data_IF_048894049516
#
_entry.id   IF_048894049516
#
_cell.length_a   1.000
_cell.length_b   1.000
_cell.length_c   1.000
_cell.angle_alpha   90.00
_cell.angle_beta   90.00
_cell.angle_gamma   90.00
#
_symmetry.space_group_name_H-M   'P 1'
#
loop_
_entity.id
_entity.type
_entity.pdbx_description
1 polymer ?
#
# COMPACT_ATOMS: atom_id res chain seq x y z
N UNK A 1 6.12 1.83 -10.69
CA UNK A 1 7.31 1.23 -11.72
C UNK A 1 8.83 1.83 -10.98
N UNK A 2 9.71 0.42 -10.16
CA UNK A 2 10.62 0.53 -9.71
C UNK A 2 11.63 1.05 -10.74
N UNK A 3 12.37 1.84 -11.22
CA UNK A 3 13.43 2.06 -12.11
C UNK A 3 14.77 1.71 -11.06
N UNK A 4 15.80 1.07 -11.51
CA UNK A 4 17.06 0.72 -10.25
C UNK A 4 17.86 2.05 -10.96
N UNK A 5 18.23 2.64 -9.74
CA UNK A 5 19.26 3.79 -9.80
C UNK A 5 20.57 3.25 -9.41
N UNK A 6 21.55 3.85 -10.48
CA UNK A 6 22.77 3.35 -10.53
C UNK A 6 23.28 3.61 -9.06
N UNK A 7 24.21 3.01 -8.21
CA UNK A 7 24.50 3.44 -6.98
C UNK A 7 26.32 3.91 -7.44
N UNK A 8 26.49 5.24 -6.82
CA UNK A 8 28.14 5.41 -6.90
C UNK A 8 28.72 4.85 -5.03
N UNK A 9 29.67 4.19 -5.78
CA UNK A 9 30.43 3.87 -4.61
C UNK A 9 30.86 5.44 -3.51
N UNK A 10 30.32 5.16 -2.57
CA UNK A 10 31.23 6.18 -1.62
C UNK A 10 32.22 6.06 -0.29
N UNK A 11 33.32 6.09 -0.37
CA UNK A 11 34.26 5.70 0.72
C UNK A 11 33.92 6.73 1.67
N UNK A 12 33.44 5.74 2.82
CA UNK A 12 33.23 6.59 4.23
C UNK A 12 34.17 6.44 5.15
N UNK A 13 34.70 7.99 5.10
CA UNK A 13 35.73 8.61 6.43
C UNK A 13 34.83 8.58 7.68
N UNK A 14 35.75 7.85 8.31
CA UNK A 14 34.89 8.27 10.15
C UNK A 14 35.36 9.67 10.62
N UNK A 15 34.07 10.05 11.01
CA UNK A 15 34.65 11.25 12.05
C UNK A 15 34.75 10.52 12.90
N UNK A 16 35.46 11.29 14.18
CA UNK A 16 36.18 10.58 15.90
C UNK A 16 34.84 11.60 16.71
N UNK A 17 34.82 10.69 17.53
CA UNK A 17 33.71 10.71 18.78
C UNK A 17 34.14 11.73 19.37
N UNK A 18 34.51 13.33 19.40
CA UNK A 18 34.91 14.15 20.21
C UNK A 18 35.19 15.70 19.76
N UNK A 19 33.94 15.92 19.70
CA UNK A 19 33.16 17.64 19.61
C UNK A 19 32.01 17.82 19.90
N UNK A 20 31.50 17.45 21.00
CA UNK A 20 30.22 18.29 21.39
C UNK A 20 30.50 18.81 23.00
N UNK A 21 29.98 20.09 22.88
CA UNK A 21 29.62 21.21 24.10
C UNK A 21 31.12 22.16 24.20
N UNK A 22 31.15 23.34 23.68
CA UNK A 22 31.03 24.66 24.28
C UNK A 22 30.66 25.88 23.02
N UNK A 23 30.52 27.28 23.88
CA UNK A 23 30.43 28.28 23.64
C UNK A 23 28.70 29.04 22.44
N UNK A 24 28.18 29.63 23.26
CA UNK A 24 28.53 30.61 24.17
C UNK A 24 26.62 30.97 24.57
N UNK A 25 26.52 31.63 26.31
CA UNK A 25 26.04 32.31 26.53
C UNK A 25 26.34 34.14 26.35
N UNK A 26 25.65 34.81 26.06
CA UNK A 26 25.70 36.02 26.65
C UNK A 26 24.57 37.20 25.64
N UNK A 27 23.71 37.74 26.17
CA UNK A 27 22.88 38.50 25.54
C UNK A 27 21.43 38.78 26.32
N UNK A 28 21.70 39.41 27.29
CA UNK A 28 20.74 40.36 28.42
C UNK A 28 20.37 41.80 27.72
N UNK A 29 19.34 41.18 26.68
CA UNK A 29 18.51 42.46 26.21
C UNK A 29 16.74 42.38 27.45
N UNK A 30 16.91 43.39 28.08
CA UNK A 30 15.79 43.73 28.92
C UNK A 30 14.34 43.85 27.77
N UNK A 31 13.63 42.25 27.62
CA UNK A 31 12.37 42.61 26.78
C UNK A 31 11.02 42.62 28.07
N UNK A 32 10.42 43.30 27.93
CA UNK A 32 8.94 43.36 29.07
C UNK A 32 8.53 41.83 28.26
N UNK A 33 8.16 40.84 29.89
CA UNK A 33 7.47 39.70 29.29
C UNK A 33 6.02 40.27 29.39
N UNK A 34 5.71 40.59 27.91
CA UNK A 34 4.51 40.62 28.44
C UNK A 34 3.47 39.10 28.07
N UNK A 35 2.81 38.45 29.19
CA UNK A 35 2.40 37.19 28.82
C UNK A 35 1.63 36.85 28.09
N UNK A 36 1.91 36.37 27.08
CA UNK A 36 1.34 36.24 25.60
C UNK A 36 0.48 35.17 26.44
N UNK A 37 -1.03 35.63 26.31
CA UNK A 37 -2.17 35.34 26.17
C UNK A 37 -2.69 34.68 25.51
N UNK A 38 -2.58 33.58 24.52
CA UNK A 38 -3.34 32.83 23.28
C UNK A 38 -4.93 33.63 23.86
N UNK A 39 -5.52 33.96 22.80
CA UNK A 39 -6.68 34.25 22.42
C UNK A 39 -7.42 33.18 22.91
N UNK A 40 -8.49 32.98 24.11
CA UNK A 40 -9.49 32.07 24.21
C UNK A 40 -10.30 31.85 23.37
N UNK A 41 -10.56 31.13 22.48
CA UNK A 41 -11.65 30.77 21.74
C UNK A 41 -12.99 30.68 22.11
N UNK A 42 -13.96 31.86 21.75
CA UNK A 42 -15.22 31.33 22.52
C UNK A 42 -15.61 30.04 22.32
N UNK A 43 -15.54 29.43 23.68
CA UNK A 43 -16.33 27.84 23.43
C UNK A 43 -17.55 28.18 23.43
N UNK A 44 -18.36 28.01 22.77
CA UNK A 44 -19.94 27.96 22.65
C UNK A 44 -20.37 27.43 21.15
N UNK A 45 -20.61 26.46 21.42
CA UNK A 45 -21.50 25.70 20.03
C UNK A 45 -20.44 24.16 19.50
N UNK A 46 -18.97 24.70 19.58
CA UNK A 46 -18.54 23.52 18.97
C UNK A 46 -17.93 22.13 19.55
N UNK A 47 -18.70 21.99 21.07
CA UNK A 47 -17.75 21.01 21.96
C UNK A 47 -17.95 19.04 21.29
N UNK A 48 -19.15 19.38 19.91
CA UNK A 48 -19.44 17.98 19.51
C UNK A 48 -19.06 17.53 18.44
N UNK A 49 -18.67 18.96 17.63
CA UNK A 49 -19.13 18.75 15.63
C UNK A 49 -18.28 16.98 15.41
N UNK A 50 -17.09 16.91 15.69
CA UNK A 50 -17.05 15.41 15.56
C UNK A 50 -16.77 14.16 16.17
N UNK A 51 -18.03 14.69 17.30
CA UNK A 51 -18.70 13.17 17.55
C UNK A 51 -19.56 12.57 16.58
N UNK A 52 -19.08 11.16 17.32
CA UNK A 52 -19.53 9.98 16.17
C UNK A 52 -21.06 9.76 16.70
N UNK A 53 -21.86 10.43 15.80
CA UNK A 53 -23.78 10.04 16.02
C UNK A 53 -23.78 8.93 15.70
N UNK A 54 -23.91 8.12 14.72
CA UNK A 54 -24.20 6.90 14.01
C UNK A 54 -23.03 6.53 13.03
N UNK A 55 -22.58 4.77 13.21
CA UNK A 55 -22.15 4.14 12.51
C UNK A 55 -22.80 3.05 11.76
N UNK A 56 -23.49 2.92 10.51
CA UNK A 56 -24.21 1.97 9.09
C UNK A 56 -23.21 1.30 9.05
N UNK A 57 -23.67 -0.15 9.04
CA UNK A 57 -22.82 -0.73 8.09
C UNK A 57 -23.55 -1.71 7.13
N UNK A 58 -23.25 -2.00 5.65
CA UNK A 58 -24.11 -2.55 4.56
C UNK A 58 -23.79 -3.25 3.73
N UNK A 59 -23.63 -4.35 3.74
CA UNK A 59 -22.66 -5.38 2.65
C UNK A 59 -23.81 -5.91 1.42
N UNK A 60 -22.47 -5.32 0.79
CA UNK A 60 -22.89 -5.35 -1.03
C UNK A 60 -21.87 -6.58 -1.31
N UNK A 61 -22.55 -6.97 -2.83
CA UNK A 61 -21.81 -8.36 -3.42
C UNK A 61 -21.77 -7.42 -4.56
N UNK A 62 -20.62 -7.02 -5.17
CA UNK A 62 -19.98 -6.73 -6.60
C UNK A 62 -19.67 -8.06 -7.34
N UNK A 63 -20.01 -7.32 -8.40
CA UNK A 63 -19.64 -8.42 -9.33
C UNK A 63 -18.44 -8.30 -10.47
N UNK A 64 -18.16 -9.91 -10.63
CA UNK A 64 -17.06 -8.72 -11.61
C UNK A 64 -16.80 -8.96 -13.34
N UNK A 65 -16.58 -8.84 -14.25
CA UNK A 65 -16.49 -9.02 -15.71
C UNK A 65 -16.45 -10.47 -15.89
N UNK A 66 -16.55 -11.33 -16.66
CA UNK A 66 -16.57 -12.81 -16.81
C UNK A 66 -15.25 -13.27 -16.82
N UNK A 67 -14.03 -12.93 -17.09
CA UNK A 67 -12.59 -13.25 -17.66
C UNK A 67 -12.25 -12.95 -15.77
N UNK A 68 -12.14 -12.09 -15.15
CA UNK A 68 -12.31 -12.27 -13.80
C UNK A 68 -12.87 -13.03 -12.91
N UNK A 69 -14.40 -13.08 -13.47
CA UNK A 69 -14.95 -13.89 -12.64
C UNK A 69 -14.35 -15.27 -12.48
N UNK A 70 -14.06 -15.87 -13.65
CA UNK A 70 -14.44 -17.14 -13.88
C UNK A 70 -12.68 -17.75 -12.90
N UNK A 71 -11.74 -16.64 -12.78
CA UNK A 71 -10.66 -16.99 -12.70
C UNK A 71 -10.73 -16.84 -10.80
N UNK A 72 -11.38 -15.84 -10.41
CA UNK A 72 -12.19 -15.54 -8.88
C UNK A 72 -12.61 -16.57 -8.29
N UNK A 73 -13.55 -17.18 -9.12
CA UNK A 73 -14.30 -17.97 -8.45
C UNK A 73 -13.38 -19.66 -8.43
N UNK A 74 -12.52 -19.91 -9.11
CA UNK A 74 -11.78 -20.65 -8.93
C UNK A 74 -10.90 -20.69 -7.56
N UNK A 75 -10.15 -19.34 -6.96
CA UNK A 75 -9.06 -19.07 -6.28
C UNK A 75 -9.73 -18.57 -5.07
N UNK A 76 -10.13 -17.26 -5.37
CA UNK A 76 -10.64 -16.05 -4.01
C UNK A 76 -12.26 -16.01 -4.42
N UNK A 77 -13.56 -16.69 -4.21
CA UNK A 77 -15.13 -16.30 -4.55
C UNK A 77 -15.50 -15.42 -3.60
N UNK A 78 -14.54 -15.42 -2.89
CA UNK A 78 -15.01 -14.57 -1.33
C UNK A 78 -14.72 -13.04 -1.24
N UNK A 79 -13.85 -12.57 -2.61
CA UNK A 79 -13.48 -11.32 -2.88
C UNK A 79 -14.69 -10.71 -3.51
N UNK A 80 -15.98 -10.93 -3.65
CA UNK A 80 -17.26 -9.94 -4.41
C UNK A 80 -18.26 -9.53 -3.21
N UNK A 81 -17.75 -9.76 -1.92
CA UNK A 81 -18.24 -9.59 -0.98
C UNK A 81 -17.52 -8.04 0.04
N UNK A 82 -18.24 -6.96 -0.11
CA UNK A 82 -17.54 -5.75 0.91
C UNK A 82 -18.38 -5.05 1.78
N UNK A 83 -18.63 -4.83 2.46
CA UNK A 83 -19.18 -3.93 3.44
C UNK A 83 -18.51 -2.54 3.62
N UNK A 84 -19.31 -1.97 3.08
CA UNK A 84 -19.72 -0.34 3.20
C UNK A 84 -20.02 -0.21 4.47
N UNK A 85 -19.13 1.41 4.87
CA UNK A 85 -19.14 1.86 6.00
C UNK A 85 -19.69 3.20 6.10
N UNK A 86 -20.46 3.86 6.67
CA UNK A 86 -20.97 4.89 7.15
C UNK A 86 -20.86 5.55 8.51
N UNK A 87 -20.14 6.49 8.26
CA UNK A 87 -19.63 7.57 9.52
C UNK A 87 -20.66 8.68 9.72
N UNK A 88 -21.39 8.90 10.78
CA UNK A 88 -22.53 10.14 10.88
C UNK A 88 -21.90 10.83 11.47
N UNK A 89 -21.24 11.84 11.94
CA UNK A 89 -20.94 12.93 12.69
C UNK A 89 -22.36 14.00 13.36
N UNK A 90 -21.89 14.16 14.52
CA UNK A 90 -23.02 15.35 15.56
C UNK A 90 -23.31 16.36 14.73
N UNK A 91 -22.49 17.18 14.03
CA UNK A 91 -22.68 18.07 12.69
C UNK A 91 -23.16 17.82 11.84
N UNK A 92 -24.20 16.33 11.51
CA UNK A 92 -24.60 15.79 10.35
C UNK A 92 -23.93 15.64 9.42
N UNK A 93 -22.41 15.58 9.19
CA UNK A 93 -21.61 15.43 8.04
C UNK A 93 -21.68 13.70 8.05
N UNK A 94 -21.28 13.00 6.81
CA UNK A 94 -21.18 11.54 6.69
C UNK A 94 -19.83 11.39 5.66
N UNK A 95 -19.41 10.45 6.51
CA UNK A 95 -18.06 9.83 6.09
C UNK A 95 -18.24 8.79 4.80
N UNK A 96 -17.32 7.98 4.45
CA UNK A 96 -17.80 6.64 4.16
C UNK A 96 -16.53 6.17 3.56
N UNK A 97 -16.34 4.33 3.87
CA UNK A 97 -15.53 3.60 3.95
C UNK A 97 -15.62 2.14 3.59
N UNK A 98 -14.61 1.38 3.55
CA UNK A 98 -14.99 -0.11 2.46
C UNK A 98 -13.98 -1.24 3.56
N UNK A 99 -14.94 -2.36 4.06
CA UNK A 99 -14.34 -3.43 4.43
C UNK A 99 -14.57 -4.22 3.39
N UNK A 100 -13.50 -5.10 2.58
CA UNK A 100 -13.19 -6.51 1.90
C UNK A 100 -13.12 -7.60 2.91
N UNK A 101 -14.27 -8.04 2.80
CA UNK A 101 -14.87 -9.02 4.26
C UNK A 101 -13.87 -9.89 4.73
N UNK A 102 -13.34 -10.50 3.51
CA UNK A 102 -12.76 -11.54 3.96
C UNK A 102 -11.12 -12.02 3.62
N UNK A 103 -10.56 -10.79 2.93
CA UNK A 103 -9.29 -10.40 2.61
C UNK A 103 -8.49 -9.55 3.34
N UNK A 104 -9.71 -8.08 3.78
CA UNK A 104 -8.67 -6.80 4.16
C UNK A 104 -7.85 -6.82 5.28
N UNK A 105 -6.24 -6.03 5.61
CA UNK A 105 -5.93 -6.07 6.61
C UNK A 105 -6.41 -6.07 8.13
N UNK A 106 -7.46 -5.60 8.25
CA UNK A 106 -8.36 -6.21 9.33
C UNK A 106 -9.93 -5.06 8.75
N UNK A 107 -10.77 -6.34 9.16
CA UNK A 107 -12.27 -6.46 9.44
C UNK A 107 -12.81 -5.10 10.37
N UNK A 108 -13.47 -4.36 10.10
CA UNK A 108 -14.72 -3.51 11.12
C UNK A 108 -14.87 -4.75 11.64
N UNK A 109 -15.03 -4.62 12.98
CA UNK A 109 -15.96 -5.85 13.75
C UNK A 109 -16.88 -5.36 14.97
N UNK A 110 -18.03 -5.47 15.28
CA UNK A 110 -18.83 -5.14 16.34
C UNK A 110 -18.45 -4.30 17.09
N UNK A 111 -17.58 -4.76 18.10
CA UNK A 111 -16.85 -4.19 19.17
C UNK A 111 -16.03 -2.70 19.02
N UNK A 112 -15.84 -2.94 17.65
CA UNK A 112 -14.74 -1.59 17.03
C UNK A 112 -15.97 -0.85 16.52
N UNK A 113 -17.53 -1.18 15.93
CA UNK A 113 -18.16 0.21 16.29
C UNK A 113 -18.54 0.19 17.44
N UNK A 114 -18.79 -0.05 18.53
CA UNK A 114 -19.59 -0.34 20.08
C UNK A 114 -18.14 0.65 20.22
N UNK A 115 -17.10 0.71 20.85
CA UNK A 115 -15.94 1.28 20.69
C UNK A 115 -15.98 2.69 20.38
N UNK A 116 -16.45 2.98 19.09
CA UNK A 116 -16.16 4.18 18.37
C UNK A 116 -17.03 5.44 18.50
N UNK A 117 -18.75 4.74 18.81
CA UNK A 117 -19.79 5.35 18.87
C UNK A 117 -19.43 6.46 20.23
N UNK A 118 -20.17 7.56 19.97
CA UNK A 118 -20.01 8.68 20.95
C UNK A 118 -18.40 9.63 20.66
N UNK A 119 -17.40 8.65 20.65
CA UNK A 119 -16.19 9.15 20.46
C UNK A 119 -15.88 10.58 19.87
N UNK A 120 -15.00 11.21 19.96
CA UNK A 120 -14.73 12.13 18.49
C UNK A 120 -13.63 11.20 17.43
N UNK A 121 -14.23 11.71 16.43
CA UNK A 121 -13.87 11.01 15.10
C UNK A 121 -12.12 11.39 14.91
N UNK A 122 -12.19 12.63 15.08
CA UNK A 122 -10.58 13.26 14.60
C UNK A 122 -9.67 12.39 16.00
N UNK A 123 -9.95 12.16 16.79
CA UNK A 123 -9.30 11.32 17.87
C UNK A 123 -8.80 9.99 17.78
N UNK A 124 -9.92 9.51 17.19
CA UNK A 124 -9.83 8.04 16.88
C UNK A 124 -9.46 7.56 15.50
N UNK A 125 -9.65 8.46 14.41
CA UNK A 125 -9.65 7.97 12.94
C UNK A 125 -8.05 7.66 12.34
N UNK A 126 -6.51 7.82 13.60
CA UNK A 126 -5.55 6.84 13.23
C UNK A 126 -5.28 5.34 14.19
N UNK A 127 -6.55 5.00 14.25
CA UNK A 127 -6.64 3.45 14.96
C UNK A 127 -6.36 2.74 14.10
N UNK A 128 -5.89 1.82 13.55
CA UNK A 128 -5.65 0.78 12.76
C UNK A 128 -6.07 -0.16 13.66
N UNK A 129 -6.61 -0.25 15.19
CA UNK A 129 -7.68 -1.72 15.48
C UNK A 129 -8.97 -1.25 14.76
N UNK A 130 -9.72 -0.36 14.40
CA UNK A 130 -11.05 -0.17 13.72
C UNK A 130 -11.46 -0.97 12.78
N UNK A 131 -10.16 -1.03 12.05
CA UNK A 131 -10.03 -1.86 10.83
C UNK A 131 -10.44 -0.93 9.11
N UNK A 132 -10.37 -1.66 8.12
CA UNK A 132 -10.16 -0.58 6.98
C UNK A 132 -11.26 0.24 6.93
N UNK A 133 -12.96 -0.23 7.02
CA UNK A 133 -13.88 0.51 6.50
C UNK A 133 -14.31 1.54 7.65
N UNK A 134 -14.58 1.18 8.68
CA UNK A 134 -14.82 2.19 9.90
C UNK A 134 -13.37 3.42 10.05
N UNK A 135 -12.36 2.79 9.93
CA UNK A 135 -10.99 4.09 9.51
C UNK A 135 -10.89 4.52 8.73
N UNK A 136 -11.44 4.74 7.01
CA UNK A 136 -11.54 4.96 6.15
C UNK A 136 -12.68 6.09 6.07
N UNK A 137 -14.02 5.52 6.46
CA UNK A 137 -15.21 6.37 7.19
C UNK A 137 -14.92 7.91 7.77
N UNK A 138 -13.94 6.96 9.01
CA UNK A 138 -13.42 8.23 9.63
C UNK A 138 -12.86 9.57 9.43
N UNK A 139 -11.20 8.70 8.51
CA UNK A 139 -10.89 10.51 7.62
C UNK A 139 -11.59 11.17 7.02
N UNK A 140 -12.96 10.22 6.17
CA UNK A 140 -13.41 10.75 4.74
C UNK A 140 -14.38 12.00 5.59
N UNK A 141 -15.03 11.46 6.59
CA UNK A 141 -15.67 12.40 7.41
C UNK A 141 -15.18 13.63 8.40
N UNK A 142 -13.70 13.16 8.83
CA UNK A 142 -13.37 14.59 9.01
C UNK A 142 -12.74 15.25 8.48
N UNK A 143 -12.01 15.00 7.09
CA UNK A 143 -12.15 15.97 6.43
C UNK A 143 -13.02 16.60 5.27
N UNK A 144 -14.25 15.88 5.47
CA UNK A 144 -15.36 16.69 4.85
C UNK A 144 -15.92 17.55 5.53
N UNK A 145 -15.60 17.19 6.98
CA UNK A 145 -16.10 18.43 8.28
C UNK A 145 -15.51 19.71 8.35
N UNK A 146 -13.79 19.43 7.84
CA UNK A 146 -12.55 20.87 7.78
C UNK A 146 -13.15 21.08 6.15
N UNK A 147 -13.64 20.90 5.07
CA UNK A 147 -13.60 21.64 4.25
C UNK A 147 -12.38 21.22 3.39
N UNK A 148 -11.44 19.91 3.53
CA UNK A 148 -9.93 19.43 3.84
C UNK A 148 -10.13 17.92 2.61
N UNK A 149 -9.37 17.92 1.47
CA UNK A 149 -9.08 16.77 1.00
C UNK A 149 -8.41 16.15 2.44
N UNK A 150 -8.46 14.65 1.80
CA UNK A 150 -8.00 13.62 2.80
C UNK A 150 -6.40 13.58 2.55
N UNK A 151 -6.05 13.94 1.58
CA UNK A 151 -4.60 13.84 1.75
C UNK A 151 -3.83 14.79 2.67
N UNK A 152 -4.93 15.76 3.06
CA UNK A 152 -4.10 16.92 3.11
C UNK A 152 -4.28 16.42 5.44
N UNK A 153 -4.87 15.38 5.79
CA UNK A 153 -4.76 14.87 7.09
C UNK A 153 -3.67 14.11 7.02
N UNK A 154 -3.31 13.77 5.88
CA UNK A 154 -2.26 12.66 5.61
C UNK A 154 -0.85 12.88 5.84
N UNK A 155 -0.26 14.08 4.93
CA UNK A 155 0.62 14.68 4.38
C UNK A 155 0.89 15.51 3.36
N UNK A 156 1.87 15.91 3.09
CA UNK A 156 1.70 17.02 1.61
C UNK A 156 1.69 16.06 0.75
N UNK A 157 0.45 16.46 -0.26
CA UNK A 157 0.71 15.68 -1.96
C UNK A 157 2.01 16.41 -2.47
N UNK A 158 2.45 15.15 -3.36
CA UNK A 158 3.23 15.22 -4.27
C UNK A 158 3.21 14.67 -5.60
N UNK A 159 1.90 14.19 -6.30
CA UNK A 159 1.38 13.67 -7.22
C UNK A 159 0.12 14.20 -7.47
N UNK A 160 -0.13 14.44 -8.29
CA UNK A 160 -1.72 14.91 -8.70
C UNK A 160 -2.56 13.71 -9.10
N UNK A 161 -1.57 12.56 -9.94
CA UNK A 161 -1.56 11.81 -10.56
C UNK A 161 -1.02 10.60 -10.36
N UNK A 162 -1.52 9.47 -9.43
CA UNK A 162 -0.55 7.94 -9.09
C UNK A 162 -1.31 7.58 -9.97
N UNK A 163 -0.38 6.09 -10.50
CA UNK A 163 0.14 5.41 -11.27
C UNK A 163 -0.75 3.85 -10.82
N UNK A 164 -1.64 3.46 -11.54
CA UNK A 164 -2.32 2.08 -10.45
C UNK A 164 -2.22 0.77 -12.11
N UNK A 165 -1.77 -0.50 -11.54
CA UNK A 165 -1.28 -1.36 -12.03
C UNK A 165 -2.67 -2.11 -12.06
N UNK A 166 -3.27 -2.76 -13.58
CA UNK A 166 -4.20 -3.81 -13.58
C UNK A 166 -3.76 -5.19 -13.28
N UNK A 167 -4.62 -5.87 -11.97
CA UNK A 167 -4.77 -6.85 -11.42
C UNK A 167 -5.15 -7.56 -11.83
N UNK A 168 -5.02 -8.63 -12.10
CA UNK A 168 -5.92 -10.49 -12.03
C UNK A 168 -4.94 -11.23 -10.54
N UNK A 169 -5.83 -12.18 -10.75
CA UNK A 169 -5.23 -13.14 -10.07
C UNK A 169 -4.84 -14.45 -11.06
N UNK A 170 -4.37 -15.36 -10.94
CA UNK A 170 -4.09 -16.78 -11.65
C UNK A 170 -5.06 -17.07 -12.99
N UNK A 171 -4.53 -16.55 -14.06
CA UNK A 171 -5.40 -16.84 -14.83
C UNK A 171 -4.54 -17.56 -16.35
N UNK A 172 -5.50 -18.36 -17.23
CA UNK A 172 -4.87 -19.08 -18.59
C UNK A 172 -4.00 -18.07 -19.41
N UNK A 173 -3.40 -18.88 -20.26
CA UNK A 173 -2.76 -18.07 -21.20
C UNK A 173 -3.42 -17.02 -22.09
N UNK A 174 -4.52 -17.63 -22.70
CA UNK A 174 -5.58 -16.60 -22.82
C UNK A 174 -6.33 -15.98 -22.61
N UNK A 175 -6.82 -16.18 -20.88
CA UNK A 175 -7.19 -14.85 -20.09
C UNK A 175 -6.44 -13.55 -19.96
N UNK A 176 -5.15 -14.45 -19.51
CA UNK A 176 -3.79 -13.26 -19.49
C UNK A 176 -3.98 -12.28 -20.64
N UNK A 177 -3.83 -12.53 -21.94
CA UNK A 177 -3.86 -11.64 -23.27
C UNK A 177 -5.00 -10.55 -23.44
N UNK A 178 -5.92 -11.86 -22.99
CA UNK A 178 -6.98 -10.79 -22.99
C UNK A 178 -7.01 -9.77 -22.58
N UNK A 179 -7.02 -10.29 -21.17
CA UNK A 179 -6.71 -8.37 -20.06
C UNK A 179 -5.84 -7.49 -20.22
N UNK A 180 -4.44 -8.09 -21.04
CA UNK A 180 -3.60 -7.44 -21.17
C UNK A 180 -3.83 -6.13 -22.11
N UNK A 181 -4.85 -7.33 -23.14
CA UNK A 181 -5.17 -6.37 -24.25
C UNK A 181 -6.27 -5.18 -23.77
N UNK A 182 -7.00 -5.45 -22.86
CA UNK A 182 -8.22 -4.71 -22.16
C UNK A 182 -7.30 -3.46 -21.68
N UNK A 183 -6.11 -4.31 -20.02
CA UNK A 183 -5.64 -2.93 -19.90
C UNK A 183 -5.16 -2.04 -20.41
N UNK A 184 -4.32 -2.49 -21.58
CA UNK A 184 -3.58 -1.26 -22.61
C UNK A 184 -4.95 -0.29 -23.20
N UNK A 185 -6.18 -1.02 -23.44
CA UNK A 185 -7.12 -0.35 -24.43
C UNK A 185 -7.52 0.64 -23.21
N UNK A 186 -7.67 0.46 -22.13
CA UNK A 186 -8.01 1.32 -21.15
C UNK A 186 -7.22 2.38 -20.53
N UNK A 187 -6.33 2.74 -21.24
CA UNK A 187 -4.29 2.97 -20.74
C UNK A 187 -4.08 2.58 -19.97
N UNK A 188 -4.05 1.54 -19.54
CA UNK A 188 -2.74 0.84 -18.38
C UNK A 188 -1.41 0.83 -18.56
N UNK A 189 -0.44 0.86 -18.46
CA UNK A 189 0.92 0.74 -18.58
C UNK A 189 1.38 -0.68 -18.02
N UNK A 190 0.80 -1.18 -17.08
CA UNK A 190 1.38 -2.40 -16.26
C UNK A 190 0.20 -3.16 -15.81
N UNK A 191 0.48 -4.53 -16.22
CA UNK A 191 -0.30 -5.59 -15.34
C UNK A 191 0.58 -6.48 -14.17
N UNK A 192 -0.38 -6.51 -13.02
CA UNK A 192 0.09 -7.34 -12.12
C UNK A 192 -0.71 -9.16 -12.49
N UNK A 193 0.08 -9.60 -12.36
CA UNK A 193 -0.67 -11.28 -12.01
C UNK A 193 0.38 -12.21 -10.91
N UNK A 194 -0.21 -13.37 -11.18
CA UNK A 194 0.10 -14.86 -10.20
C UNK A 194 1.25 -15.53 -11.16
N UNK A 195 2.31 -15.45 -10.45
CA UNK A 195 3.25 -16.59 -11.40
C UNK A 195 3.18 -18.17 -10.86
N UNK A 196 2.17 -19.06 -11.27
CA UNK A 196 1.78 -20.16 -11.02
C UNK A 196 2.35 -21.08 -11.07
N UNK A 197 2.73 -22.54 -10.77
CA UNK A 197 2.85 -23.64 -11.33
C UNK A 197 2.33 -24.85 -12.12
N UNK A 198 0.92 -24.75 -11.96
CA UNK A 198 -0.18 -25.18 -12.42
C UNK A 198 -0.13 -24.62 -13.76
N UNK A 199 -0.05 -23.09 -13.96
CA UNK A 199 0.12 -22.89 -15.82
C UNK A 199 1.19 -22.72 -16.37
N UNK A 200 1.08 -22.63 -17.42
CA UNK A 200 2.65 -22.93 -18.79
C UNK A 200 2.67 -21.37 -18.01
N UNK A 201 3.79 -20.66 -17.56
CA UNK A 201 4.45 -19.56 -17.39
C UNK A 201 4.95 -18.59 -18.92
N UNK A 202 5.63 -19.70 -19.46
CA UNK A 202 6.62 -18.94 -20.91
C UNK A 202 4.91 -18.97 -21.71
N UNK A 203 4.19 -20.02 -22.05
CA UNK A 203 2.74 -19.88 -22.75
C UNK A 203 2.32 -18.17 -22.72
N UNK A 204 1.82 -17.99 -21.46
CA UNK A 204 1.38 -16.94 -20.49
C UNK A 204 2.12 -15.59 -20.90
N UNK A 205 3.32 -15.50 -20.76
CA UNK A 205 4.52 -14.08 -21.27
C UNK A 205 4.47 -14.06 -23.01
N UNK A 206 4.24 -15.53 -23.57
CA UNK A 206 4.77 -15.50 -25.33
C UNK A 206 3.08 -14.72 -25.18
N UNK A 207 1.88 -15.33 -25.08
CA UNK A 207 0.31 -14.94 -25.45
C UNK A 207 0.55 -13.50 -25.33
N UNK A 208 0.74 -12.55 -23.67
CA UNK A 208 0.42 -11.43 -23.33
C UNK A 208 1.88 -10.28 -23.58
N UNK A 209 3.02 -10.75 -24.18
CA UNK A 209 3.62 -10.15 -25.34
C UNK A 209 3.68 -9.76 -26.44
N UNK A 210 2.50 -10.87 -26.93
CA UNK A 210 1.86 -10.45 -28.42
C UNK A 210 1.31 -9.31 -28.71
N UNK A 211 -0.04 -8.84 -27.58
CA UNK A 211 -0.91 -8.27 -27.41
C UNK A 211 -0.61 -6.51 -26.79
N UNK A 212 0.48 -6.88 -26.64
CA UNK A 212 1.10 -5.22 -25.66
C UNK A 212 2.41 -4.85 -26.32
N UNK A 213 2.71 -3.77 -26.17
CA UNK A 213 3.93 -2.89 -26.32
C UNK A 213 4.97 -3.15 -25.92
N UNK A 214 6.11 -2.73 -26.33
CA UNK A 214 7.78 -3.18 -25.40
C UNK A 214 7.57 -2.45 -24.30
N UNK A 215 6.74 -1.04 -24.20
CA UNK A 215 6.82 -0.64 -23.00
C UNK A 215 5.98 -0.80 -21.95
N UNK A 216 5.29 -1.67 -22.09
CA UNK A 216 4.05 -2.14 -21.09
C UNK A 216 4.91 -3.28 -20.08
N UNK A 217 4.38 -2.95 -19.20
CA UNK A 217 4.91 -4.34 -17.93
C UNK A 217 4.30 -4.64 -17.26
N UNK A 218 4.84 -6.47 -17.00
CA UNK A 218 4.04 -7.28 -16.76
C UNK A 218 5.20 -7.72 -14.83
N UNK A 219 4.32 -7.40 -14.10
CA UNK A 219 4.68 -8.01 -12.89
C UNK A 219 3.98 -9.35 -11.94
N UNK A 220 4.59 -10.49 -11.75
CA UNK A 220 4.69 -11.35 -11.14
C UNK A 220 4.86 -11.77 -9.99
N UNK A 221 3.77 -12.60 -9.35
CA UNK A 221 3.61 -12.77 -8.28
C UNK A 221 3.74 -14.19 -7.64
N UNK A 222 4.73 -14.52 -7.11
CA UNK A 222 4.58 -16.04 -6.90
C UNK A 222 3.93 -16.72 -5.66
N UNK A 223 4.01 -15.18 -4.67
CA UNK A 223 3.55 -16.19 -3.04
C UNK A 223 4.37 -16.87 -3.18
N UNK A 224 5.44 -17.21 -2.93
CA UNK A 224 6.59 -18.42 -2.27
C UNK A 224 6.18 -19.96 -3.16
N UNK A 225 5.66 -19.50 -4.01
CA UNK A 225 5.57 -21.03 -5.03
C UNK A 225 6.93 -21.88 -5.32
N UNK A 226 7.88 -20.78 -5.92
CA UNK A 226 9.10 -21.16 -6.44
C UNK A 226 9.82 -22.18 -4.94
N UNK A 227 9.48 -22.56 -3.83
CA UNK A 227 10.15 -22.70 -3.03
C UNK A 227 11.34 -22.69 -2.17
N UNK A 228 12.53 -22.20 -2.79
CA UNK A 228 13.70 -22.29 -2.53
C UNK A 228 14.07 -21.21 -4.12
N UNK A 229 15.56 -20.99 -3.91
CA UNK A 229 16.28 -20.03 -4.38
C UNK A 229 17.03 -21.14 -5.69
N UNK A 230 16.86 -22.61 -5.45
CA UNK A 230 17.71 -23.44 -6.39
C UNK A 230 16.63 -23.86 -7.46
N UNK A 231 15.67 -23.77 -6.96
CA UNK A 231 14.41 -24.10 -8.04
C UNK A 231 13.89 -23.10 -8.63
N UNK A 232 13.84 -21.59 -7.82
CA UNK A 232 13.44 -20.51 -8.34
C UNK A 232 14.44 -19.89 -9.52
N UNK A 233 16.05 -19.91 -9.49
CA UNK A 233 16.97 -19.25 -10.69
C UNK A 233 16.27 -19.29 -12.27
N UNK A 234 16.12 -20.82 -11.96
CA UNK A 234 16.10 -21.26 -13.47
C UNK A 234 14.77 -20.65 -14.57
N UNK A 235 13.63 -20.90 -13.42
CA UNK A 235 12.54 -20.50 -13.56
C UNK A 235 12.71 -18.89 -13.86
N UNK A 236 12.78 -18.00 -12.53
CA UNK A 236 12.97 -16.10 -13.20
C UNK A 236 14.01 -15.83 -14.21
N UNK A 237 15.21 -16.20 -14.29
CA UNK A 237 16.40 -16.31 -15.46
C UNK A 237 15.87 -16.08 -16.66
N UNK A 238 15.02 -17.29 -16.87
CA UNK A 238 14.05 -17.68 -17.85
C UNK A 238 13.16 -16.22 -18.89
N UNK A 239 12.32 -16.56 -17.60
CA UNK A 239 11.28 -15.36 -17.07
C UNK A 239 11.51 -14.10 -17.96
N UNK A 240 12.91 -13.52 -16.90
CA UNK A 240 13.54 -12.42 -16.96
C UNK A 240 13.93 -11.81 -18.19
N UNK A 241 14.26 -12.91 -19.51
CA UNK A 241 14.44 -12.64 -20.51
C UNK A 241 13.73 -11.92 -21.71
N UNK A 242 12.40 -11.60 -21.00
CA UNK A 242 11.55 -10.69 -21.89
C UNK A 242 11.40 -9.44 -20.90
N UNK A 243 11.86 -8.50 -21.86
CA UNK A 243 12.17 -7.15 -21.02
C UNK A 243 10.54 -6.59 -20.75
N UNK A 244 9.42 -7.30 -21.14
CA UNK A 244 8.38 -6.68 -20.65
C UNK A 244 8.22 -7.20 -18.95
N UNK A 245 8.79 -8.32 -18.39
CA UNK A 245 9.08 -8.46 -16.85
C UNK A 245 10.06 -7.63 -16.13
N UNK A 246 9.07 -6.76 -15.23
CA UNK A 246 9.55 -5.85 -14.54
C UNK A 246 9.49 -6.06 -13.19
N UNK A 247 9.12 -6.91 -12.32
CA UNK A 247 9.11 -7.25 -10.75
C UNK A 247 8.56 -8.97 -11.02
N UNK A 248 9.40 -9.71 -9.90
CA UNK A 248 9.05 -10.90 -9.37
C UNK A 248 8.81 -10.48 -7.81
N UNK A 249 7.48 -10.58 -7.69
CA UNK A 249 6.61 -10.71 -5.95
C UNK A 249 7.07 -11.95 -5.87
N UNK A 250 7.49 -11.52 -4.21
CA UNK A 250 7.21 -13.17 -2.92
C UNK A 250 7.83 -14.17 -3.39
N UNK A 251 8.68 -14.20 -4.60
CA UNK A 251 9.22 -15.73 -5.22
C UNK A 251 9.15 -17.09 -4.50
N UNK A 252 10.09 -16.84 -3.26
CA UNK A 252 10.30 -17.74 -2.23
C UNK A 252 10.13 -17.34 -1.07
N UNK A 253 9.78 -18.25 0.08
CA UNK A 253 9.25 -17.83 1.08
C UNK A 253 10.28 -16.71 2.20
N UNK A 254 9.73 -15.13 2.08
CA UNK A 254 10.46 -14.19 2.25
C UNK A 254 11.37 -14.49 3.72
N UNK A 255 10.78 -15.48 4.59
CA UNK A 255 12.14 -15.75 6.04
C UNK A 255 13.28 -16.59 5.85
N UNK A 256 13.18 -16.78 4.13
CA UNK A 256 14.62 -17.68 3.92
C UNK A 256 15.34 -16.44 3.05
N UNK A 257 16.21 -15.88 4.15
CA UNK A 257 17.05 -14.39 4.08
C UNK A 257 17.94 -15.05 2.94
N UNK A 258 18.89 -15.46 3.22
CA UNK A 258 19.70 -16.74 2.34
C UNK A 258 19.32 -16.74 0.76
N UNK A 259 18.15 -17.25 0.58
CA UNK A 259 17.41 -17.27 -0.58
C UNK A 259 17.15 -16.14 -1.66
N UNK A 260 16.43 -15.49 -0.79
CA UNK A 260 16.36 -14.14 -1.57
C UNK A 260 17.45 -13.55 -1.66
N UNK A 261 18.54 -13.05 -0.62
CA UNK A 261 19.62 -12.47 -1.44
C UNK A 261 20.60 -13.44 -2.69
N UNK A 262 20.21 -14.10 -2.78
CA UNK A 262 20.77 -15.16 -3.67
C UNK A 262 20.45 -14.70 -4.85
N UNK A 263 18.53 -14.72 -5.21
CA UNK A 263 17.50 -14.21 -6.12
C UNK A 263 18.00 -13.07 -6.65
N UNK A 264 17.87 -11.75 -5.18
CA UNK A 264 18.47 -10.18 -5.90
C UNK A 264 19.75 -10.62 -6.33
N UNK A 265 20.42 -11.25 -6.24
CA UNK A 265 21.84 -10.85 -7.29
C UNK A 265 22.24 -11.43 -8.46
N UNK A 266 20.96 -12.35 -8.63
CA UNK A 266 21.05 -13.50 -10.06
C UNK A 266 20.13 -13.05 -10.56
N UNK A 267 19.45 -12.17 -10.91
CA UNK A 267 18.39 -11.54 -11.55
C UNK A 267 18.38 -9.65 -11.93
N UNK A 268 18.55 -9.24 -13.14
CA UNK A 268 17.89 -8.30 -13.44
C UNK A 268 16.73 -7.63 -13.11
N UNK A 269 15.97 -8.48 -12.74
CA UNK A 269 14.40 -7.99 -12.69
C UNK A 269 14.01 -8.01 -11.59
N UNK A 270 13.48 -6.32 -11.22
CA UNK A 270 13.30 -6.11 -9.57
C UNK A 270 12.71 -7.29 -8.37
N UNK A 271 12.74 -7.49 -7.33
CA UNK A 271 12.50 -7.91 -6.60
C UNK A 271 11.69 -7.36 -5.76
N UNK A 272 10.31 -7.71 -5.12
CA UNK A 272 9.23 -7.11 -4.21
C UNK A 272 9.14 -8.01 -3.39
N UNK A 273 8.69 -7.97 -1.73
CA UNK A 273 8.33 -7.87 -1.01
C UNK A 273 7.43 -7.54 0.10
N UNK A 274 6.38 -8.42 0.37
CA UNK A 274 5.50 -7.82 1.61
C UNK A 274 6.57 -7.06 2.88
N UNK A 275 5.97 -6.15 3.03
CA UNK A 275 6.27 -5.46 4.74
C UNK A 275 5.96 -5.93 5.48
N UNK A 276 7.35 -6.26 6.14
CA UNK A 276 6.69 -6.46 8.09
C UNK A 276 7.27 -7.80 8.25
N UNK A 277 7.43 -8.96 6.83
CA UNK A 277 8.11 -10.52 7.61
C UNK A 277 9.18 -10.39 6.36
N UNK A 278 10.67 -10.92 6.27
CA UNK A 278 11.03 -10.34 7.57
C UNK A 278 11.26 -8.75 8.06
N UNK A 279 11.52 -8.47 9.10
CA UNK A 279 11.32 -7.42 9.94
C UNK A 279 11.72 -6.69 8.66
N UNK A 280 11.41 -4.87 9.03
CA UNK A 280 11.92 -4.55 8.00
C UNK A 280 13.16 -3.80 7.86
N UNK A 281 14.16 -3.98 9.13
CA UNK A 281 15.57 -4.07 9.24
C UNK A 281 16.29 -4.81 8.75
N UNK A 282 15.61 -6.21 9.00
CA UNK A 282 16.40 -7.58 8.33
C UNK A 282 16.50 -6.92 6.55
N UNK A 283 15.21 -6.76 6.32
CA UNK A 283 14.88 -6.68 4.62
C UNK A 283 15.81 -5.76 4.22
N UNK A 284 16.08 -4.44 4.76
CA UNK A 284 17.29 -3.36 4.37
C UNK A 284 18.04 -3.59 4.70
N UNK A 285 18.81 -4.18 5.63
CA UNK A 285 20.28 -4.75 5.88
C UNK A 285 20.77 -6.02 5.58
N UNK A 286 19.93 -6.71 4.76
CA UNK A 286 20.38 -7.66 4.17
C UNK A 286 19.92 -7.90 2.56
N UNK A 287 19.31 -6.77 2.36
CA UNK A 287 19.03 -6.27 1.12
C UNK A 287 18.62 -7.56 0.02
N UNK A 288 17.46 -8.06 0.77
CA UNK A 288 16.86 -9.09 0.14
C UNK A 288 15.70 -8.77 -0.80
N UNK A 289 15.15 -7.60 -0.41
CA UNK A 289 14.65 -7.12 -1.97
C UNK A 289 14.79 -5.91 -2.56
N UNK A 290 14.25 -5.46 -3.58
CA UNK A 290 14.27 -3.71 -4.41
C UNK A 290 13.31 -3.02 -3.76
N UNK A 291 12.51 -3.51 -3.32
CA UNK A 291 11.70 -2.67 -2.97
C UNK A 291 9.80 -3.62 -2.15
N UNK A 292 9.09 -2.95 -1.59
CA UNK A 292 7.91 -3.38 -0.72
C UNK A 292 6.84 -2.93 -1.48
N UNK A 293 5.71 -4.31 -1.03
CA UNK A 293 4.13 -4.25 -1.06
C UNK A 293 3.83 -3.37 0.44
N UNK A 294 2.91 -2.85 0.51
CA UNK A 294 3.02 -2.25 1.48
C UNK A 294 1.46 -2.18 1.47
N UNK A 295 0.79 -2.70 2.88
CA UNK A 295 -0.44 -2.83 2.91
C UNK A 295 -0.54 -2.45 4.91
N UNK A 296 -2.33 -2.06 5.03
CA UNK A 296 -2.52 -1.52 6.54
C UNK A 296 -3.22 -0.39 6.54
N UNK A 297 -3.69 -0.36 7.93
CA UNK A 297 -4.53 1.02 8.48
C UNK A 297 -3.24 2.08 7.96
N UNK A 298 -4.14 3.29 8.02
CA UNK A 298 -3.39 5.06 7.81
C UNK A 298 -1.87 4.76 9.03
N UNK A 299 -1.99 4.65 10.04
CA UNK A 299 -1.03 4.67 10.48
C UNK A 299 0.09 4.05 10.24
N UNK A 300 0.05 2.36 10.38
CA UNK A 300 0.54 1.38 9.66
C UNK A 300 1.31 1.93 8.31
N UNK A 301 0.23 2.41 7.31
CA UNK A 301 0.96 2.45 5.93
C UNK A 301 1.63 3.91 6.23
N UNK A 302 1.64 5.09 6.98
CA UNK A 302 2.47 6.40 7.03
C UNK A 302 3.91 5.59 7.52
N UNK A 303 3.88 5.02 8.36
CA UNK A 303 4.97 4.40 9.23
C UNK A 303 5.98 3.41 8.12
N UNK A 304 5.65 3.25 7.75
CA UNK A 304 6.01 2.01 6.32
C UNK A 304 6.90 2.82 5.29
N UNK A 305 5.61 3.81 4.98
CA UNK A 305 6.07 4.06 3.84
C UNK A 305 7.29 5.17 4.21
N UNK A 306 7.41 6.01 5.40
CA UNK A 306 8.46 6.64 5.93
C UNK A 306 9.67 6.08 5.93
N UNK A 307 9.40 4.58 6.14
CA UNK A 307 10.82 3.65 7.08
C UNK A 307 11.44 3.55 5.38
N UNK A 308 10.05 3.06 4.23
CA UNK A 308 10.67 2.52 2.92
C UNK A 308 11.95 3.85 2.30
N UNK A 309 10.82 4.91 2.16
CA UNK A 309 11.66 6.48 2.09
C UNK A 309 13.14 6.76 2.51
N UNK A 310 13.26 6.52 3.63
CA UNK A 310 14.43 6.32 4.63
C UNK A 310 15.82 5.75 4.40
N UNK A 311 14.92 5.05 3.62
CA UNK A 311 16.05 3.17 3.16
C UNK A 311 16.32 3.61 1.71
N UNK A 312 15.68 4.59 0.85
CA UNK A 312 15.84 4.74 -0.73
C UNK A 312 15.17 3.40 -0.79
N UNK A 313 14.10 2.91 -0.63
CA UNK A 313 13.49 1.66 -0.84
C UNK A 313 12.13 1.94 -1.84
N UNK A 314 11.96 1.59 -2.63
CA UNK A 314 10.64 1.81 -3.65
C UNK A 314 9.54 1.03 -2.74
N UNK A 315 8.39 1.75 -2.96
CA UNK A 315 6.85 0.80 -2.39
C UNK A 315 5.78 0.94 -3.51
N UNK A 316 4.72 0.05 -3.44
CA UNK A 316 3.57 0.12 -3.65
C UNK A 316 2.50 -0.17 -2.60
N UNK A 317 1.49 0.58 -2.97
CA UNK A 317 0.02 0.10 -2.02
C UNK A 317 -0.83 -0.98 -2.59
N UNK A 318 -0.46 -1.86 -2.17
CA UNK A 318 -1.85 -3.00 -1.71
C UNK A 318 -3.40 -3.02 -1.00
N UNK A 319 -3.92 -1.93 -1.53
CA UNK A 319 -5.30 -2.22 -0.55
C UNK A 319 -5.69 -2.27 -1.93
N UNK A 320 -6.69 -3.32 -0.88
CA UNK A 320 -7.92 -4.28 -2.44
C UNK A 320 -9.64 -3.81 -1.50
N UNK A 321 -10.25 -3.52 -2.58
CA UNK A 321 -11.52 -3.24 -2.48
C UNK A 321 -12.18 -2.51 -3.49
N UNK A 322 -13.19 -2.19 -3.77
CA UNK A 322 -14.08 -1.44 -5.10
C UNK A 322 -13.26 -0.09 -5.19
N UNK A 323 -14.57 0.83 -5.90
CA UNK A 323 -13.62 2.28 -5.92
C UNK A 323 -13.41 3.06 -5.13
N UNK A 324 -14.16 2.69 -3.72
CA UNK A 324 -13.64 3.23 -2.38
C UNK A 324 -12.20 3.05 -2.20
N UNK A 325 -11.91 2.12 -1.87
CA UNK A 325 -10.52 1.46 -1.22
C UNK A 325 -9.61 2.24 -2.33
N UNK A 326 -10.08 2.58 -3.67
CA UNK A 326 -9.03 2.90 -4.43
C UNK A 326 -9.03 4.15 -4.17
N UNK A 327 -9.93 4.73 -4.31
CA UNK A 327 -10.07 6.47 -3.99
C UNK A 327 -9.17 6.67 -2.83
N UNK A 328 -9.50 5.83 -2.02
CA UNK A 328 -8.74 5.97 -0.90
C UNK A 328 -7.23 5.81 -0.69
N UNK A 329 -6.59 5.44 -1.69
CA UNK A 329 -5.14 4.87 -1.98
C UNK A 329 -4.71 5.88 -2.80
N UNK A 330 -5.40 6.13 -3.59
CA UNK A 330 -4.49 7.47 -4.82
C UNK A 330 -4.08 8.47 -4.05
#
# INVERSE_FOLDING_TARGET
MIRRTDRPRRSLGQPSRRQFVQVAAIGAGLAATQAFQPPRLPAKDSARHFTIADIERVTVRVPYRETPARNMDRELPHWRYSEIVTVTLKNGVRGFGETLLYYTWGATRDDDVQRARGQNAASIMWDDKLGAGLQMALFDAVARSLDAPIHALLGTQVHQRTPLSWWNIDTSAADMAAECTLAKSLGYHAYKTKGRPWFDLDEQMTAASRVVPDWFKIDMDFNDTLLNAEQALPILRRLGENPRVAIFETPIPQSDIRGNQRICHATDVAVAMHYGDPSPEVAIKESVCDGFVVGGGASRLMKSGHTAASADLPFWLQLVGTGITAAWSL
#
